data_IF_442686409752
#
_entry.id   IF_442686409752
#
_cell.length_a   1.000
_cell.length_b   1.000
_cell.length_c   1.000
_cell.angle_alpha   90.00
_cell.angle_beta   90.00
_cell.angle_gamma   90.00
#
_symmetry.space_group_name_H-M   'P 1'
#
loop_
_entity.id
_entity.type
_entity.pdbx_description
1 polymer ?
#
# COMPACT_ATOMS: atom_id res chain seq x y z
N UNK A 1 13.34 4.97 23.57
CA UNK A 1 12.04 4.70 23.23
C UNK A 1 12.50 3.70 22.02
N UNK A 2 11.56 2.29 22.32
CA UNK A 2 11.82 1.53 20.57
C UNK A 2 11.47 2.53 19.24
N UNK A 3 12.39 1.53 18.66
CA UNK A 3 12.45 2.05 16.77
C UNK A 3 10.91 1.80 16.40
N UNK A 4 10.07 0.81 17.19
CA UNK A 4 9.09 0.39 16.48
C UNK A 4 7.99 1.64 17.04
N UNK A 5 7.96 1.76 18.37
CA UNK A 5 6.93 2.81 19.06
C UNK A 5 7.78 4.18 18.56
N UNK A 6 8.43 4.50 17.63
CA UNK A 6 8.53 5.88 17.40
C UNK A 6 8.12 5.80 16.17
N UNK A 7 8.27 4.69 15.34
CA UNK A 7 7.37 4.37 14.16
C UNK A 7 5.87 4.36 14.30
N UNK A 8 5.44 3.51 14.89
CA UNK A 8 4.06 3.65 15.25
C UNK A 8 3.26 4.57 15.47
N UNK A 9 3.94 5.61 16.65
CA UNK A 9 3.39 7.11 16.79
C UNK A 9 3.38 8.00 15.60
N UNK A 10 4.41 7.68 14.61
CA UNK A 10 3.99 8.75 13.78
C UNK A 10 3.23 7.98 12.38
N UNK A 11 2.48 7.01 12.40
CA UNK A 11 1.99 6.36 11.51
C UNK A 11 0.66 6.60 11.68
N UNK A 12 0.19 6.96 13.21
CA UNK A 12 -0.89 7.15 14.29
C UNK A 12 -1.40 7.98 13.78
N UNK A 13 -0.32 9.35 13.51
CA UNK A 13 -0.95 10.62 12.93
C UNK A 13 -1.55 11.08 11.48
N UNK A 14 -1.14 9.52 11.05
CA UNK A 14 -2.30 9.91 9.88
C UNK A 14 -3.50 10.07 9.54
N UNK A 15 -4.61 10.98 8.53
CA UNK A 15 -5.59 11.09 8.11
C UNK A 15 -5.77 9.91 7.21
N UNK A 16 -7.03 9.05 7.00
CA UNK A 16 -7.70 8.22 6.30
C UNK A 16 -7.38 8.56 4.77
N UNK A 17 -6.97 9.73 4.42
CA UNK A 17 -6.63 10.58 3.21
C UNK A 17 -5.31 9.63 2.96
N UNK A 18 -4.17 10.20 4.12
CA UNK A 18 -3.12 9.70 3.73
C UNK A 18 -2.32 8.56 3.63
N UNK A 19 -3.65 8.11 4.35
CA UNK A 19 -3.36 6.21 4.55
C UNK A 19 -3.99 6.09 2.97
N UNK A 20 -4.92 6.44 2.17
CA UNK A 20 -5.35 6.05 0.87
C UNK A 20 -3.62 6.79 0.11
N UNK A 21 -3.67 7.41 -0.22
CA UNK A 21 -2.64 8.53 -0.59
C UNK A 21 -1.44 7.02 -0.36
N UNK A 22 -0.65 6.92 1.10
CA UNK A 22 0.34 5.85 0.44
C UNK A 22 -0.10 4.39 -0.23
N UNK A 23 -1.27 3.78 0.00
CA UNK A 23 -2.16 2.70 -0.73
C UNK A 23 -1.58 3.15 -2.03
N UNK A 24 -1.98 3.84 -2.69
CA UNK A 24 -1.82 4.57 -3.92
C UNK A 24 -0.15 4.92 -4.38
N UNK A 25 0.41 4.97 -3.16
CA UNK A 25 1.61 4.87 -3.87
C UNK A 25 2.02 3.40 -3.98
N UNK A 26 2.41 3.06 -2.84
CA UNK A 26 3.04 1.53 -2.82
C UNK A 26 2.25 0.61 -4.12
N UNK A 27 1.25 0.61 -4.76
CA UNK A 27 -0.06 0.18 -5.54
C UNK A 27 1.07 0.70 -6.50
N UNK A 28 1.31 2.08 -6.97
CA UNK A 28 2.02 2.30 -8.40
C UNK A 28 3.31 2.04 -8.82
N UNK A 29 3.53 2.10 -7.27
CA UNK A 29 5.23 1.28 -7.28
C UNK A 29 5.31 -0.17 -7.55
N UNK A 30 4.46 -0.67 -7.16
CA UNK A 30 4.47 -1.82 -7.89
C UNK A 30 4.24 -2.39 -9.47
N UNK A 31 3.62 -1.29 -9.89
CA UNK A 31 3.20 -0.72 -11.25
C UNK A 31 4.81 -0.88 -12.31
N UNK A 32 5.76 0.67 -11.11
CA UNK A 32 6.89 1.18 -12.09
C UNK A 32 7.82 -0.36 -11.91
N UNK A 33 7.78 -0.57 -10.85
CA UNK A 33 8.19 -2.40 -10.73
C UNK A 33 8.12 -3.00 -11.92
N UNK A 34 6.92 -3.85 -12.22
CA UNK A 34 6.57 -4.26 -13.33
C UNK A 34 6.74 -3.90 -14.52
N UNK A 35 6.75 -2.30 -14.79
CA UNK A 35 7.22 -1.83 -15.72
C UNK A 35 8.80 -1.85 -16.02
N UNK A 36 9.92 -2.25 -15.36
CA UNK A 36 10.83 -2.34 -15.53
C UNK A 36 11.63 -3.67 -15.63
N UNK A 37 10.53 -4.56 -15.14
CA UNK A 37 10.30 -6.10 -15.37
C UNK A 37 9.83 -7.17 -15.61
N UNK A 38 9.51 -7.10 -17.18
CA UNK A 38 8.53 -7.72 -17.76
C UNK A 38 8.56 -9.03 -17.25
N UNK A 39 9.83 -10.05 -16.96
CA UNK A 39 9.55 -11.34 -16.25
C UNK A 39 8.33 -11.63 -15.41
N UNK A 40 7.94 -10.31 -14.61
CA UNK A 40 7.00 -10.30 -14.01
C UNK A 40 5.85 -11.20 -14.57
N UNK A 41 5.84 -10.52 -15.83
CA UNK A 41 4.28 -11.31 -16.75
C UNK A 41 4.39 -12.68 -16.93
N UNK A 42 5.42 -13.19 -16.89
CA UNK A 42 5.73 -14.51 -17.15
C UNK A 42 4.93 -15.56 -15.97
N UNK A 43 4.50 -14.81 -14.66
CA UNK A 43 4.34 -15.14 -13.66
C UNK A 43 2.47 -15.30 -14.05
N UNK A 44 1.55 -16.39 -13.43
CA UNK A 44 0.31 -16.40 -13.72
C UNK A 44 -0.52 -15.31 -12.96
N UNK A 45 -1.54 -14.95 -13.02
CA UNK A 45 -2.27 -13.93 -12.05
C UNK A 45 -2.48 -14.28 -10.74
N UNK A 46 -2.97 -15.34 -11.26
CA UNK A 46 -3.19 -16.44 -9.49
C UNK A 46 -2.59 -16.72 -8.80
N UNK A 47 -1.57 -16.77 -8.96
CA UNK A 47 -0.08 -16.53 -7.64
C UNK A 47 -0.08 -14.93 -7.41
N UNK A 48 -0.29 -14.17 -8.03
CA UNK A 48 -0.30 -12.74 -7.82
C UNK A 48 -1.97 -12.49 -6.40
N UNK A 49 -3.06 -12.92 -7.35
CA UNK A 49 -3.81 -12.93 -6.32
C UNK A 49 -3.89 -13.72 -5.01
N UNK A 50 -3.09 -14.80 -4.79
CA UNK A 50 -3.02 -15.74 -3.61
C UNK A 50 -1.92 -14.77 -2.67
N UNK A 51 -0.92 -14.25 -3.22
CA UNK A 51 0.14 -13.41 -2.07
C UNK A 51 -0.54 -11.96 -1.95
N UNK A 52 -1.64 -11.64 -2.50
CA UNK A 52 -2.31 -10.39 -2.45
C UNK A 52 -3.24 -10.48 -1.26
N UNK A 53 -4.12 -12.03 -0.97
CA UNK A 53 -4.98 -12.60 -0.03
C UNK A 53 -4.17 -12.40 1.06
N UNK A 54 -3.13 -13.18 1.27
CA UNK A 54 -2.38 -13.31 2.68
C UNK A 54 -1.98 -12.53 2.98
N UNK A 55 -1.66 -11.20 2.26
CA UNK A 55 -0.98 -9.97 2.50
C UNK A 55 -2.31 -9.19 3.46
N UNK A 56 -3.53 -9.07 2.95
CA UNK A 56 -4.61 -8.32 2.96
C UNK A 56 -5.41 -8.98 3.98
N UNK A 57 -5.55 -10.44 3.85
CA UNK A 57 -5.96 -11.05 5.36
C UNK A 57 -5.89 -10.55 6.28
N UNK A 58 -5.09 -10.41 7.16
CA UNK A 58 -4.42 -9.79 8.07
C UNK A 58 -4.81 -8.30 8.67
N UNK A 59 -4.77 -7.50 7.85
CA UNK A 59 -5.40 -6.16 7.73
C UNK A 59 -7.25 -6.11 7.52
N UNK A 60 -7.03 -6.83 6.78
CA UNK A 60 -8.80 -6.57 7.06
C UNK A 60 -9.65 -7.40 8.07
N UNK A 61 -8.93 -8.53 8.46
CA UNK A 61 -9.07 -9.04 10.20
C UNK A 61 -9.13 -8.08 11.29
N UNK A 62 -8.12 -7.47 11.53
CA UNK A 62 -7.66 -6.28 12.05
C UNK A 62 -9.14 -5.60 11.77
N UNK A 63 -8.76 -4.60 11.08
CA UNK A 63 -10.25 -3.73 10.67
C UNK A 63 -11.49 -3.96 11.32
N UNK A 64 -11.81 -5.18 11.01
CA UNK A 64 -13.01 -5.97 11.01
C UNK A 64 -13.10 -6.08 12.61
N UNK A 65 -12.48 -6.47 13.29
CA UNK A 65 -12.27 -6.93 14.36
C UNK A 65 -12.74 -5.60 15.51
N UNK A 66 -12.40 -4.39 14.85
CA UNK A 66 -12.95 -2.94 15.41
C UNK A 66 -13.91 -2.96 15.48
N UNK A 67 -14.75 -2.62 16.73
CA UNK A 67 -16.43 -2.07 16.59
C UNK A 67 -16.72 -0.34 16.55
N UNK A 68 -17.63 -0.06 15.49
CA UNK A 68 -18.09 0.61 15.16
C UNK A 68 -18.59 0.78 13.70
N UNK A 69 -19.45 1.88 13.12
CA UNK A 69 -19.33 1.14 11.71
C UNK A 69 -18.76 1.49 10.53
N UNK A 70 -18.56 1.70 9.18
CA UNK A 70 -17.42 1.50 8.60
C UNK A 70 -15.81 2.78 8.28
N UNK A 71 -16.64 3.80 8.61
CA UNK A 71 -15.82 5.16 8.73
C UNK A 71 -15.08 4.90 10.56
N UNK A 72 -15.84 5.00 11.34
CA UNK A 72 -15.37 4.74 12.44
C UNK A 72 -13.73 3.51 12.74
N UNK A 73 -14.24 2.52 12.20
CA UNK A 73 -13.70 1.65 12.14
C UNK A 73 -12.16 1.75 11.42
N UNK A 74 -12.24 2.65 10.30
CA UNK A 74 -11.19 3.12 9.79
C UNK A 74 -10.50 4.05 10.46
N UNK A 75 -10.97 4.88 11.11
CA UNK A 75 -10.63 5.74 12.17
C UNK A 75 -9.67 5.28 13.21
N UNK A 76 -9.74 4.45 13.60
CA UNK A 76 -9.50 3.24 14.80
C UNK A 76 -8.24 2.63 14.35
N UNK A 77 -8.37 2.03 13.17
CA UNK A 77 -7.15 1.18 12.66
C UNK A 77 -6.45 1.80 12.57
N UNK A 78 -6.13 3.33 11.86
CA UNK A 78 -5.13 4.19 11.98
C UNK A 78 -4.63 4.26 13.57
N UNK A 79 -5.42 4.63 14.24
CA UNK A 79 -4.79 5.16 15.78
C UNK A 79 -4.14 3.50 16.51
N UNK A 80 -4.72 2.23 15.14
CA UNK A 80 -3.60 1.02 15.91
C UNK A 80 -2.47 0.45 14.89
N UNK A 81 -2.14 1.55 13.73
CA UNK A 81 -1.20 1.33 12.77
C UNK A 81 0.07 1.29 13.68
N UNK A 82 0.68 -0.24 12.95
CA UNK A 82 1.78 -0.02 13.35
C UNK A 82 3.10 -0.59 12.29
N UNK A 83 4.58 -0.37 12.48
CA UNK A 83 5.19 -0.99 11.47
C UNK A 83 5.26 -2.27 10.41
N UNK A 84 4.19 -3.37 11.20
CA UNK A 84 3.97 -4.64 10.43
C UNK A 84 2.80 -4.31 9.80
N UNK A 85 1.91 -3.55 10.24
CA UNK A 85 0.65 -3.31 9.62
C UNK A 85 0.83 -2.59 8.05
N UNK A 86 1.96 -1.85 7.83
CA UNK A 86 2.72 -0.96 7.00
C UNK A 86 3.25 -1.70 5.98
N UNK A 87 3.84 -2.84 6.19
CA UNK A 87 4.71 -3.56 5.35
C UNK A 87 3.74 -4.80 4.93
N UNK A 88 2.69 -4.93 5.79
CA UNK A 88 1.66 -6.06 5.15
C UNK A 88 0.75 -5.41 3.98
N UNK A 89 0.64 -3.76 4.40
CA UNK A 89 -0.30 -2.75 3.29
C UNK A 89 0.53 -2.49 2.15
N UNK A 90 1.95 -2.36 2.39
CA UNK A 90 2.93 -2.61 1.10
C UNK A 90 2.83 -3.98 0.45
N UNK A 91 2.87 -4.51 1.02
CA UNK A 91 2.67 -6.56 -0.31
C UNK A 91 1.44 -6.14 -0.26
N UNK A 92 0.20 -6.08 0.15
CA UNK A 92 -0.96 -6.34 -0.18
C UNK A 92 -1.16 -5.26 -1.37
N UNK A 93 -0.85 -4.14 -1.31
CA UNK A 93 -0.93 -2.70 -2.35
C UNK A 93 0.04 -3.39 -3.60
N UNK A 94 1.23 -3.91 -3.10
CA UNK A 94 2.24 -4.31 -4.41
C UNK A 94 1.90 -5.75 -5.36
N UNK A 95 1.81 -6.51 -4.14
CA UNK A 95 1.46 -7.79 -5.18
C UNK A 95 -0.45 -7.80 -6.16
N UNK A 96 -1.73 -6.69 -5.62
CA UNK A 96 -2.41 -6.48 -6.27
C UNK A 96 -2.19 -5.46 -7.37
N UNK A 97 -1.09 -4.82 -7.39
CA UNK A 97 -0.64 -4.18 -8.47
C UNK A 97 0.19 -5.06 -9.52
N UNK A 98 0.65 -5.92 -9.13
CA UNK A 98 1.15 -7.09 -10.29
C UNK A 98 0.05 -7.69 -10.73
N UNK A 99 -1.29 -8.15 -9.68
CA UNK A 99 -2.01 -9.12 -10.32
C UNK A 99 -2.75 -8.17 -11.55
N UNK A 100 -3.00 -6.55 -11.29
CA UNK A 100 -3.64 -6.18 -12.06
C UNK A 100 -2.77 -5.24 -13.47
N UNK A 101 -1.63 -5.55 -13.36
CA UNK A 101 -0.73 -5.48 -14.52
C UNK A 101 -0.53 -6.96 -15.34
N UNK A 102 -0.69 -7.52 -14.71
CA UNK A 102 -0.98 -9.25 -15.77
C UNK A 102 -2.34 -9.30 -16.55
N UNK A 103 -3.06 -8.60 -15.29
CA UNK A 103 -4.49 -8.95 -16.17
C UNK A 103 -4.83 -7.78 -17.23
N UNK A 104 -4.52 -6.83 -16.79
CA UNK A 104 -5.05 -5.67 -17.67
C UNK A 104 -3.04 -5.05 -18.12
N UNK A 105 -2.99 -5.52 -19.23
CA UNK A 105 -1.76 -4.59 -20.05
C UNK A 105 -1.55 -3.53 -20.08
N UNK A 106 -2.65 -2.70 -20.57
CA UNK A 106 -2.79 -1.73 -20.47
C UNK A 106 -2.73 -0.55 -19.62
N UNK A 107 -2.54 -0.96 -18.25
CA UNK A 107 -2.15 -0.80 -17.23
C UNK A 107 -0.56 -0.15 -16.52
N UNK A 108 -0.21 -0.96 -17.74
CA UNK A 108 1.28 -1.43 -17.39
C UNK A 108 2.60 -1.18 -18.79
N UNK A 109 1.50 -0.91 -20.18
CA UNK A 109 1.85 0.33 -21.21
C UNK A 109 2.37 1.66 -21.06
N UNK A 110 2.06 2.20 -20.05
CA UNK A 110 2.62 3.19 -19.93
C UNK A 110 4.29 3.36 -19.82
N UNK A 111 4.93 4.29 -20.30
CA UNK A 111 6.66 4.69 -20.11
C UNK A 111 6.72 5.01 -18.80
N UNK A 112 7.46 3.63 -18.05
CA UNK A 112 8.47 4.10 -16.64
C UNK A 112 8.12 5.37 -16.15
N UNK A 113 8.42 6.65 -16.65
CA UNK A 113 8.43 8.11 -16.09
C UNK A 113 7.14 8.19 -15.46
N UNK A 114 5.87 7.62 -16.55
CA UNK A 114 4.59 8.59 -15.94
C UNK A 114 4.48 7.95 -14.56
N UNK A 115 5.06 6.85 -14.63
CA UNK A 115 4.45 6.13 -12.61
C UNK A 115 5.63 6.43 -11.93
N UNK A 116 6.40 7.17 -12.45
CA UNK A 116 7.94 7.52 -11.33
C UNK A 116 6.96 9.08 -10.64
N UNK A 117 6.39 10.01 -11.89
CA UNK A 117 6.24 11.04 -11.89
C UNK A 117 4.84 10.57 -10.88
N UNK A 118 4.27 10.07 -10.96
CA UNK A 118 3.16 9.84 -9.86
C UNK A 118 3.30 9.55 -8.77
N UNK A 119 4.72 8.10 -8.59
CA UNK A 119 5.25 8.27 -7.37
C UNK A 119 5.57 9.37 -6.34
N UNK A 120 6.67 10.97 -7.09
CA UNK A 120 6.71 11.50 -6.39
C UNK A 120 5.26 12.30 -6.14
N UNK A 121 4.39 13.01 -7.13
CA UNK A 121 3.23 13.43 -6.52
C UNK A 121 2.72 12.93 -5.84
N UNK A 122 2.04 11.12 -5.26
CA UNK A 122 1.38 10.84 -4.56
C UNK A 122 2.57 10.42 -3.04
N UNK A 123 3.70 10.83 -3.12
CA UNK A 123 4.57 10.31 -1.48
C UNK A 123 4.57 11.90 -1.19
N UNK A 124 4.32 13.18 -2.01
CA UNK A 124 4.70 14.50 -1.22
C UNK A 124 3.70 14.44 0.30
N UNK A 125 2.35 14.71 0.09
CA UNK A 125 1.46 14.41 1.14
C UNK A 125 1.75 13.72 2.57
N UNK A 126 1.82 12.05 2.11
CA UNK A 126 2.02 11.19 3.01
C UNK A 126 3.62 11.66 3.46
N UNK A 127 4.63 11.82 2.98
CA UNK A 127 5.92 11.97 3.65
C UNK A 127 6.12 13.49 4.45
N UNK A 128 4.75 14.47 4.51
CA UNK A 128 4.85 15.78 4.86
C UNK A 128 4.61 15.65 6.37
N UNK A 129 4.12 14.14 6.81
CA UNK A 129 3.27 13.93 8.41
C UNK A 129 3.80 12.91 8.67
N UNK A 130 5.27 12.00 7.44
CA UNK A 130 6.15 11.34 8.78
C UNK A 130 7.26 12.16 8.79
N UNK A 131 7.67 12.88 8.13
CA UNK A 131 8.59 13.89 8.18
C UNK A 131 8.74 14.10 9.57
N UNK A 132 10.11 13.70 10.07
CA UNK A 132 10.83 14.37 11.68
C UNK A 132 10.13 15.95 11.14
N UNK A 133 9.41 16.59 12.20
CA UNK A 133 9.51 17.52 13.58
C UNK A 133 9.39 16.68 14.52
#
# INVERSE_FOLDING_TARGET
MKIDNYLAKQLQQFSLVDLSLVKLTYFVFGLFIYSFYPALNSIDWWLYLFLWVTAAMPLWFHMSSLKGNIIERSKKYIKTNNPSNQVLLFFSAFFFALMLGTLFPVIVSASWWVYFILLCILSIKPLTVTWCW
#
